data_IF_050187427215
#
_entry.id   IF_050187427215
#
_cell.length_a   1.000
_cell.length_b   1.000
_cell.length_c   1.000
_cell.angle_alpha   90.00
_cell.angle_beta   90.00
_cell.angle_gamma   90.00
#
_symmetry.space_group_name_H-M   'P 1'
#
loop_
_entity.id
_entity.type
_entity.pdbx_description
1 polymer ?
#
# COMPACT_ATOMS: atom_id res chain seq x y z
N UNK A 1 -19.86 0.72 -18.72
CA UNK A 1 -20.82 0.46 -17.23
C UNK A 1 -20.57 2.06 -16.78
N UNK A 2 -21.58 1.96 -16.27
CA UNK A 2 -21.79 3.19 -15.28
C UNK A 2 -21.20 3.18 -13.77
N UNK A 3 -20.14 3.16 -13.53
CA UNK A 3 -19.34 3.01 -12.20
C UNK A 3 -19.09 4.16 -11.08
N UNK A 4 -20.00 3.85 -10.31
CA UNK A 4 -19.63 5.02 -8.90
C UNK A 4 -18.80 4.76 -8.10
N UNK A 5 -17.35 5.55 -8.33
CA UNK A 5 -16.13 4.87 -7.31
C UNK A 5 -16.36 5.94 -6.06
N UNK A 6 -16.12 5.30 -4.91
CA UNK A 6 -16.12 5.90 -3.67
C UNK A 6 -15.02 5.67 -2.78
N UNK A 7 -13.76 7.05 -2.76
CA UNK A 7 -13.10 6.49 -1.48
C UNK A 7 -12.99 8.20 -0.93
N UNK A 8 -12.37 8.10 0.57
CA UNK A 8 -13.16 9.53 1.32
C UNK A 8 -11.56 10.08 1.46
N UNK A 9 -11.20 9.69 0.81
CA UNK A 9 -9.77 11.20 0.38
C UNK A 9 -9.20 11.06 -1.00
N UNK A 10 -10.05 11.16 -2.33
CA UNK A 10 -9.19 10.38 -3.70
C UNK A 10 -8.46 11.43 -4.04
N UNK A 11 -8.12 12.53 -3.86
CA UNK A 11 -7.72 14.15 -3.98
C UNK A 11 -6.09 13.69 -3.39
N UNK A 12 -5.77 12.98 -2.34
CA UNK A 12 -4.90 12.67 -1.32
C UNK A 12 -3.40 12.31 -2.63
N UNK A 13 -1.94 12.76 -2.45
CA UNK A 13 -1.23 12.63 -3.38
C UNK A 13 -0.55 12.04 -2.16
N UNK A 14 -0.37 11.75 -1.72
CA UNK A 14 0.49 11.00 -0.86
C UNK A 14 0.04 9.70 -0.22
N UNK A 15 -1.14 9.25 -0.14
CA UNK A 15 -1.81 8.28 0.04
C UNK A 15 -1.88 6.96 -0.76
N UNK A 16 -1.16 5.76 -0.27
CA UNK A 16 -1.15 4.64 -0.98
C UNK A 16 -3.04 4.74 -1.98
N UNK A 17 -3.82 4.08 -0.82
CA UNK A 17 -5.03 4.41 -1.18
C UNK A 17 -5.96 4.76 -2.27
N UNK A 18 -5.23 6.18 -2.05
CA UNK A 18 -5.98 7.44 -3.00
C UNK A 18 -5.32 7.23 -4.23
N UNK A 19 -3.65 6.81 -4.12
CA UNK A 19 -3.01 6.46 -5.45
C UNK A 19 -3.78 5.34 -6.18
N UNK A 20 -4.18 3.84 -5.62
CA UNK A 20 -4.71 2.49 -6.33
C UNK A 20 -6.31 3.56 -6.75
N UNK A 21 -6.86 4.06 -6.00
CA UNK A 21 -8.42 4.56 -6.85
C UNK A 21 -8.02 5.59 -7.63
N UNK A 22 -6.96 6.35 -7.75
CA UNK A 22 -6.89 6.89 -8.93
C UNK A 22 -6.06 6.45 -10.31
N UNK A 23 -5.82 5.50 -9.99
CA UNK A 23 -5.08 4.22 -11.23
C UNK A 23 -5.96 3.77 -11.56
N UNK A 24 -7.05 3.05 -10.48
CA UNK A 24 -8.31 2.33 -11.30
C UNK A 24 -9.11 2.89 -11.96
N UNK A 25 -9.49 4.41 -11.47
CA UNK A 25 -10.28 5.25 -12.13
C UNK A 25 -10.09 5.78 -13.44
N UNK A 26 -8.40 6.09 -13.50
CA UNK A 26 -8.06 5.92 -14.98
C UNK A 26 -7.43 5.04 -15.70
N UNK A 27 -7.56 3.69 -15.18
CA UNK A 27 -7.63 2.66 -16.28
C UNK A 27 -8.73 2.13 -16.32
N UNK A 28 -10.02 2.21 -15.81
CA UNK A 28 -11.42 1.93 -16.23
C UNK A 28 -12.58 2.98 -17.39
N UNK A 29 -11.83 4.18 -16.72
CA UNK A 29 -12.27 5.18 -18.03
C UNK A 29 -11.30 4.94 -19.71
N UNK A 30 -9.96 4.26 -19.63
CA UNK A 30 -9.53 4.36 -20.70
C UNK A 30 -9.90 3.13 -21.15
N UNK A 31 -11.02 2.13 -20.65
CA UNK A 31 -11.40 1.15 -21.16
C UNK A 31 -12.65 1.88 -21.80
N UNK A 32 -13.22 3.02 -21.59
CA UNK A 32 -14.35 3.56 -22.11
C UNK A 32 -15.76 2.81 -20.99
N UNK A 33 -15.28 2.39 -19.55
CA UNK A 33 -15.94 3.26 -18.23
C UNK A 33 -16.51 4.53 -18.40
N UNK A 34 -17.77 4.51 -17.99
CA UNK A 34 -18.35 5.97 -17.64
C UNK A 34 -17.99 5.63 -16.14
N UNK A 35 -16.84 6.73 -15.03
CA UNK A 35 -16.42 6.44 -14.39
C UNK A 35 -16.34 7.79 -13.49
N UNK A 36 -17.31 7.98 -12.49
CA UNK A 36 -17.63 9.00 -11.21
C UNK A 36 -17.11 8.89 -10.62
N UNK A 37 -16.71 9.69 -9.13
CA UNK A 37 -16.05 9.79 -8.21
C UNK A 37 -16.54 10.46 -7.61
N UNK A 38 -17.53 10.09 -5.85
CA UNK A 38 -17.60 10.35 -4.60
C UNK A 38 -16.66 10.71 -3.68
N UNK A 39 -16.21 11.35 -3.59
CA UNK A 39 -15.04 11.42 -2.45
C UNK A 39 -15.68 12.92 -1.63
N UNK A 40 -14.35 13.62 -0.22
CA UNK A 40 -14.26 14.76 0.27
C UNK A 40 -13.29 15.16 -0.92
N UNK A 41 -13.63 16.66 -1.14
CA UNK A 41 -13.14 17.77 -1.77
C UNK A 41 -14.19 18.37 -2.38
N UNK A 42 -13.78 19.30 -3.98
CA UNK A 42 -14.50 20.20 -4.63
C UNK A 42 -15.00 19.48 -6.23
N UNK A 43 -16.12 20.12 -6.51
CA UNK A 43 -16.71 19.73 -7.85
C UNK A 43 -15.38 19.84 -8.95
N UNK A 44 -14.27 20.51 -8.83
CA UNK A 44 -13.39 20.68 -9.59
C UNK A 44 -12.46 19.30 -9.94
N UNK A 45 -12.48 18.28 -8.74
CA UNK A 45 -11.82 17.38 -8.49
C UNK A 45 -12.79 16.23 -8.59
N UNK A 46 -13.59 16.23 -8.21
CA UNK A 46 -14.75 15.30 -8.18
C UNK A 46 -15.99 15.37 -8.42
N UNK A 47 -16.57 14.10 -8.76
CA UNK A 47 -18.16 14.59 -9.68
C UNK A 47 -18.73 14.49 -8.52
N UNK A 48 -18.72 13.78 -7.65
CA UNK A 48 -19.86 13.94 -6.46
C UNK A 48 -19.16 14.59 -4.97
N UNK A 49 -18.98 15.81 -4.95
CA UNK A 49 -18.05 16.44 -3.69
C UNK A 49 -19.24 16.22 -2.14
N UNK A 50 -18.00 16.16 -1.14
CA UNK A 50 -18.58 16.11 -0.05
C UNK A 50 -17.42 16.86 1.17
N UNK A 51 -18.35 17.31 1.68
CA UNK A 51 -17.64 17.71 3.31
C UNK A 51 -16.47 16.77 3.73
N UNK A 52 -15.76 17.67 4.62
CA UNK A 52 -14.81 16.54 5.51
C UNK A 52 -15.98 16.68 6.97
N UNK A 53 -15.45 15.11 7.16
CA UNK A 53 -15.95 15.11 8.59
C UNK A 53 -14.99 15.52 10.18
N UNK A 54 -15.58 16.40 10.57
CA UNK A 54 -14.58 16.81 11.47
C UNK A 54 -15.16 15.66 12.98
N UNK A 55 -14.13 15.10 13.65
CA UNK A 55 -13.84 14.62 14.66
C UNK A 55 -13.08 14.69 15.99
N UNK A 56 -14.14 15.18 17.10
CA UNK A 56 -13.37 16.20 17.97
C UNK A 56 -12.35 15.13 18.69
N UNK A 57 -10.72 15.80 18.76
CA UNK A 57 -10.14 15.10 19.49
C UNK A 57 -9.46 13.82 18.80
N UNK A 58 -9.70 13.53 17.41
CA UNK A 58 -8.81 12.81 16.58
C UNK A 58 -8.70 13.57 15.11
N UNK A 59 -8.89 14.45 15.08
CA UNK A 59 -8.96 15.64 14.00
C UNK A 59 -7.16 15.97 13.74
N UNK A 60 -6.58 16.02 15.13
CA UNK A 60 -5.40 16.36 15.25
C UNK A 60 -4.42 15.38 14.87
N UNK A 61 -4.88 14.27 14.64
CA UNK A 61 -3.84 12.79 14.61
C UNK A 61 -4.41 12.87 13.23
N UNK A 62 -5.71 12.57 12.60
CA UNK A 62 -5.97 12.56 11.44
C UNK A 62 -5.36 13.26 10.67
N UNK A 63 -5.27 14.87 10.90
CA UNK A 63 -4.49 15.52 9.93
C UNK A 63 -3.04 16.04 9.78
N UNK A 64 -2.30 15.00 10.71
CA UNK A 64 -1.10 14.47 10.69
C UNK A 64 -0.69 13.68 10.12
N UNK A 65 -1.72 12.77 9.41
CA UNK A 65 -1.39 11.48 8.36
C UNK A 65 -2.03 12.47 6.98
N UNK A 66 -2.41 13.48 7.33
CA UNK A 66 -2.24 14.13 6.00
C UNK A 66 -3.61 13.59 5.10
N UNK A 67 -4.63 13.07 5.92
CA UNK A 67 -5.76 12.26 5.71
C UNK A 67 -7.83 13.15 5.75
N UNK A 68 -7.95 12.85 4.87
CA UNK A 68 -9.45 13.67 5.42
C UNK A 68 -10.68 12.48 5.41
N UNK A 69 -11.42 12.82 6.31
CA UNK A 69 -12.49 11.85 6.50
C UNK A 69 -13.88 12.14 5.85
N UNK A 70 -14.26 11.88 4.52
CA UNK A 70 -15.65 12.19 3.51
C UNK A 70 -16.69 12.34 4.63
N UNK A 71 -17.39 13.45 4.89
CA UNK A 71 -18.88 13.72 5.75
C UNK A 71 -19.90 12.90 5.04
N UNK A 72 -20.80 12.25 5.48
CA UNK A 72 -21.53 11.45 4.92
C UNK A 72 -23.10 12.25 4.30
N UNK A 73 -23.50 12.29 3.30
CA UNK A 73 -24.25 13.14 2.65
C UNK A 73 -25.18 12.34 1.82
N UNK A 74 -27.04 11.77 2.60
CA UNK A 74 -27.16 11.49 2.00
C UNK A 74 -27.66 11.90 0.57
N UNK A 75 -28.64 13.07 0.38
CA UNK A 75 -28.94 13.93 -0.53
C UNK A 75 -27.78 13.67 -1.88
N UNK A 76 -26.80 13.61 -1.41
CA UNK A 76 -25.73 13.80 -2.16
C UNK A 76 -25.71 11.67 -3.55
N UNK A 77 -25.80 11.16 -1.99
CA UNK A 77 -25.65 9.72 -2.00
C UNK A 77 -27.21 9.36 -3.00
N UNK A 78 -28.18 9.69 -2.80
CA UNK A 78 -29.42 9.01 -3.52
C UNK A 78 -29.13 10.07 -4.94
N UNK A 79 -28.35 10.57 -5.09
CA UNK A 79 -28.44 11.04 -6.97
C UNK A 79 -27.08 10.55 -7.88
N UNK A 80 -26.04 10.37 -7.01
CA UNK A 80 -24.87 9.61 -7.00
C UNK A 80 -25.19 8.02 -7.21
N UNK A 81 -25.83 7.29 -6.81
CA UNK A 81 -26.32 5.93 -6.31
C UNK A 81 -27.65 5.84 -7.63
N UNK A 82 -28.03 7.12 -7.83
CA UNK A 82 -29.80 6.87 -9.07
C UNK A 82 -28.67 6.59 -10.32
N UNK A 83 -27.65 7.18 -10.87
CA UNK A 83 -27.15 7.08 -12.10
C UNK A 83 -26.09 6.05 -11.82
N UNK A 84 -25.72 5.61 -11.54
CA UNK A 84 -24.87 3.95 -11.21
C UNK A 84 -25.42 2.80 -11.14
N UNK A 85 -24.36 1.90 -12.57
CA UNK A 85 -24.73 0.78 -12.25
C UNK A 85 -24.20 -0.11 -11.46
N UNK A 86 -23.09 0.08 -10.94
CA UNK A 86 -22.31 -0.91 -9.95
C UNK A 86 -21.76 0.58 -9.02
N UNK A 87 -21.70 0.45 -7.83
CA UNK A 87 -20.61 1.25 -6.70
C UNK A 87 -19.50 0.53 -6.88
N UNK A 88 -18.65 0.91 -6.37
CA UNK A 88 -17.07 0.63 -6.25
C UNK A 88 -16.52 1.60 -5.06
N UNK A 89 -16.41 0.48 -3.81
CA UNK A 89 -15.86 1.09 -2.41
C UNK A 89 -14.55 0.94 -2.23
N UNK A 90 -13.84 2.01 -1.77
CA UNK A 90 -12.28 1.52 -1.93
C UNK A 90 -11.74 1.67 -0.42
N UNK A 91 -12.71 1.91 0.53
CA UNK A 91 -12.28 1.98 2.16
C UNK A 91 -13.41 1.82 3.35
N UNK A 92 -13.71 1.61 4.28
CA UNK A 92 -14.57 0.97 5.23
C UNK A 92 -15.03 2.53 5.74
N UNK A 93 -14.94 3.59 5.49
CA UNK A 93 -15.25 4.88 6.18
C UNK A 93 -16.47 5.44 6.29
N UNK A 94 -16.80 6.04 7.55
CA UNK A 94 -18.49 6.51 7.63
C UNK A 94 -19.18 6.77 6.22
N UNK A 95 -18.17 7.52 5.59
CA UNK A 95 -19.46 7.89 4.04
C UNK A 95 -20.14 6.71 3.55
N UNK A 96 -19.07 5.95 3.12
CA UNK A 96 -18.75 4.26 2.31
C UNK A 96 -19.86 3.53 3.52
N UNK A 97 -19.61 3.50 4.98
CA UNK A 97 -20.69 2.69 5.47
C UNK A 97 -22.23 3.50 5.36
N UNK A 98 -22.39 4.49 5.09
CA UNK A 98 -23.59 5.13 4.54
C UNK A 98 -23.89 4.76 3.45
N UNK A 99 -23.01 5.18 2.34
CA UNK A 99 -23.60 5.04 0.85
C UNK A 99 -23.89 3.92 0.47
N UNK A 100 -23.13 2.80 1.01
CA UNK A 100 -23.56 1.24 0.48
C UNK A 100 -25.03 0.61 1.03
N UNK A 101 -25.53 1.37 2.23
CA UNK A 101 -26.40 1.48 2.44
C UNK A 101 -27.80 1.62 1.43
N UNK A 102 -27.28 3.42 1.03
CA UNK A 102 -28.31 3.44 -0.02
C UNK A 102 -27.87 2.61 -1.41
N UNK A 103 -26.60 2.15 -1.47
CA UNK A 103 -26.93 1.70 -2.72
C UNK A 103 -27.91 0.22 -2.71
N UNK A 104 -27.39 -0.75 -1.39
CA UNK A 104 -28.52 -1.31 -1.25
C UNK A 104 -30.01 -1.36 -1.59
N UNK A 105 -30.57 -0.16 -0.62
CA UNK A 105 -31.93 0.74 -1.32
C UNK A 105 -32.13 0.54 -2.69
N UNK A 106 -31.83 0.91 -3.34
CA UNK A 106 -31.55 1.28 -4.96
C UNK A 106 -30.96 0.17 -5.79
N UNK A 107 -30.68 -0.81 -5.05
CA UNK A 107 -30.92 -2.40 -6.01
C UNK A 107 -29.35 -1.82 -6.59
N UNK A 108 -28.23 -1.62 -6.41
CA UNK A 108 -27.25 -1.61 -7.26
C UNK A 108 -25.89 -2.38 -6.40
N UNK A 109 -25.49 -2.80 -7.55
CA UNK A 109 -24.65 -3.99 -6.88
C UNK A 109 -23.50 -3.42 -6.24
N UNK A 110 -22.38 -3.92 -5.37
CA UNK A 110 -21.45 -3.26 -4.73
C UNK A 110 -20.09 -4.18 -4.64
N UNK A 111 -19.07 -3.81 -4.94
CA UNK A 111 -17.83 -4.00 -4.91
C UNK A 111 -16.97 -3.36 -4.00
N UNK A 112 -16.27 -3.69 -2.91
CA UNK A 112 -15.38 -3.09 -2.35
C UNK A 112 -13.70 -3.79 -2.32
N UNK A 113 -12.80 -2.85 -1.95
CA UNK A 113 -11.90 -3.35 -2.06
C UNK A 113 -11.08 -2.80 -0.59
N UNK A 114 -10.26 -3.82 -0.03
CA UNK A 114 -9.83 -3.78 1.76
C UNK A 114 -8.26 -3.25 1.34
N UNK A 115 -8.39 -1.67 1.56
CA UNK A 115 -7.11 -1.19 1.49
C UNK A 115 -6.40 -0.67 2.66
N UNK A 116 -7.15 -0.96 3.80
CA UNK A 116 -6.75 -0.22 4.85
C UNK A 116 -7.04 -1.28 6.19
N UNK A 117 -5.80 -1.34 6.75
CA UNK A 117 -6.21 -2.80 7.91
C UNK A 117 -6.38 -1.96 9.23
N UNK A 118 -7.15 -2.30 10.69
CA UNK A 118 -7.94 -1.98 11.76
C UNK A 118 -6.02 -1.49 12.46
N UNK A 119 -4.77 -2.15 12.25
CA UNK A 119 -4.09 -1.61 12.77
C UNK A 119 -3.29 -0.55 12.33
N UNK A 120 -3.67 0.21 11.49
CA UNK A 120 -3.24 1.43 10.71
C UNK A 120 -4.08 2.49 11.50
N UNK A 121 -5.13 2.44 11.83
CA UNK A 121 -5.83 3.59 12.52
C UNK A 121 -5.43 3.18 13.89
N UNK A 122 -5.16 2.43 14.64
CA UNK A 122 -4.63 2.64 16.21
C UNK A 122 -3.63 2.09 16.57
N UNK A 123 -2.23 2.54 15.38
CA UNK A 123 -0.96 2.22 15.93
C UNK A 123 -0.52 4.08 15.96
N UNK A 124 -1.46 4.88 15.79
CA UNK A 124 -1.30 5.95 16.52
C UNK A 124 -1.10 5.95 18.59
N UNK A 125 -2.47 4.95 18.88
CA UNK A 125 -2.82 4.94 20.35
C UNK A 125 -2.32 3.65 20.40
N UNK A 126 -0.82 3.76 20.84
CA UNK A 126 -0.43 2.52 21.85
C UNK A 126 -1.03 1.92 22.76
N UNK A 127 -2.11 2.10 23.29
CA UNK A 127 -3.02 1.58 24.82
C UNK A 127 -4.67 0.69 23.53
N UNK A 128 -4.82 1.52 23.08
CA UNK A 128 -5.57 0.72 21.77
C UNK A 128 -4.86 -0.51 20.84
N UNK A 129 -3.87 -0.08 20.43
CA UNK A 129 -2.95 -1.05 19.36
C UNK A 129 -2.81 -2.62 20.10
N UNK A 130 -3.92 -3.38 20.62
CA UNK A 130 -4.00 -4.33 20.81
C UNK A 130 -5.17 -5.51 20.08
N UNK A 131 -4.79 -6.92 19.66
CA UNK A 131 -5.91 -7.65 19.61
C UNK A 131 -7.42 -7.75 19.30
N UNK A 132 -7.63 -7.33 20.63
CA UNK A 132 -8.94 -7.12 20.88
C UNK A 132 -9.71 -6.23 20.22
N UNK A 133 -9.45 -4.86 19.95
CA UNK A 133 -9.41 -3.92 19.70
C UNK A 133 -9.39 -4.10 18.11
N UNK A 134 -8.09 -4.31 17.55
CA UNK A 134 -7.90 -4.96 16.23
C UNK A 134 -9.11 -5.67 15.72
N UNK A 135 -9.84 -6.71 16.50
CA UNK A 135 -10.82 -7.71 16.28
C UNK A 135 -12.31 -7.05 16.00
N UNK A 136 -12.33 -6.11 17.39
CA UNK A 136 -13.37 -5.35 17.32
C UNK A 136 -13.21 -4.72 16.14
N UNK A 137 -12.77 -3.79 15.19
CA UNK A 137 -12.40 -3.45 14.27
C UNK A 137 -12.62 -3.98 12.73
N UNK A 138 -11.93 -5.00 12.80
CA UNK A 138 -12.21 -6.14 11.75
C UNK A 138 -13.79 -6.52 11.56
N UNK A 139 -14.42 -6.79 12.99
CA UNK A 139 -16.20 -6.61 12.60
C UNK A 139 -16.78 -5.65 12.44
N UNK A 140 -16.35 -4.46 13.13
CA UNK A 140 -17.40 -3.14 12.76
C UNK A 140 -17.07 -3.04 10.71
N UNK A 141 -15.83 -3.26 10.52
CA UNK A 141 -15.65 -2.67 9.12
C UNK A 141 -16.22 -3.86 7.85
N UNK A 142 -16.52 -4.99 8.44
CA UNK A 142 -17.47 -5.85 7.87
C UNK A 142 -18.53 -5.69 8.24
N UNK A 143 -19.42 -5.50 9.61
CA UNK A 143 -20.76 -5.50 9.48
C UNK A 143 -21.37 -3.86 9.08
N UNK A 144 -20.15 -2.77 8.94
CA UNK A 144 -20.98 -1.42 8.16
C UNK A 144 -20.55 -1.52 6.99
N UNK A 145 -19.58 -2.16 5.72
CA UNK A 145 -19.30 -1.83 4.80
C UNK A 145 -19.28 -3.27 3.83
N UNK A 146 -18.60 -4.26 4.20
CA UNK A 146 -17.75 -5.15 3.76
C UNK A 146 -19.25 -6.42 3.38
N UNK A 147 -19.97 -6.51 4.49
CA UNK A 147 -20.82 -7.85 4.59
C UNK A 147 -22.00 -6.86 3.49
N UNK A 148 -22.33 -5.73 3.03
CA UNK A 148 -23.48 -4.84 2.22
C UNK A 148 -22.65 -5.11 0.34
N UNK A 149 -21.27 -5.63 0.55
CA UNK A 149 -20.58 -6.02 -0.88
C UNK A 149 -20.98 -7.24 -1.24
N UNK A 150 -21.44 -7.28 -2.82
CA UNK A 150 -21.47 -8.91 -3.08
C UNK A 150 -19.79 -9.44 -3.60
N UNK A 151 -18.82 -8.60 -3.62
CA UNK A 151 -17.63 -8.84 -4.25
C UNK A 151 -16.68 -8.06 -3.00
N UNK A 152 -15.42 -8.78 -3.00
CA UNK A 152 -14.43 -8.07 -1.71
C UNK A 152 -12.87 -8.04 -3.03
N UNK A 153 -12.44 -6.79 -3.22
CA UNK A 153 -10.99 -6.50 -3.67
C UNK A 153 -9.62 -6.75 -2.70
N UNK A 154 -9.02 -8.25 -2.48
CA UNK A 154 -7.84 -8.06 -1.77
C UNK A 154 -6.92 -7.92 -2.18
N UNK A 155 -5.58 -6.53 -2.10
CA UNK A 155 -4.35 -6.30 -2.68
C UNK A 155 -3.70 -7.75 -2.65
N UNK A 156 -3.34 -8.89 -1.88
CA UNK A 156 -2.90 -10.09 -1.65
C UNK A 156 -3.43 -10.80 -1.44
N UNK A 157 -3.14 -12.53 -1.23
CA UNK A 157 -3.63 -13.61 -0.62
C UNK A 157 -3.66 -13.47 0.87
N UNK A 158 -2.63 -12.87 1.06
CA UNK A 158 -2.20 -12.79 2.37
C UNK A 158 -3.12 -11.41 3.00
N UNK A 159 -4.26 -10.83 2.70
CA UNK A 159 -4.86 -9.54 2.72
C UNK A 159 -6.60 -10.98 2.70
N UNK A 160 -6.78 -11.58 1.96
CA UNK A 160 -8.00 -12.48 1.64
C UNK A 160 -7.90 -13.27 2.81
N UNK A 161 -7.06 -14.20 2.79
CA UNK A 161 -6.45 -15.83 3.78
C UNK A 161 -7.09 -14.71 5.56
N UNK A 162 -6.55 -13.42 5.62
CA UNK A 162 -6.86 -12.45 6.81
C UNK A 162 -8.20 -12.36 7.13
N UNK A 163 -9.20 -11.89 6.25
CA UNK A 163 -10.59 -11.61 6.35
C UNK A 163 -11.19 -12.67 6.38
N UNK A 164 -11.02 -13.63 5.57
CA UNK A 164 -11.46 -14.93 5.70
C UNK A 164 -11.33 -15.45 7.51
N UNK A 165 -10.45 -15.46 7.92
CA UNK A 165 -10.01 -16.10 9.46
C UNK A 165 -10.51 -14.92 10.18
N UNK A 166 -10.97 -13.55 9.82
CA UNK A 166 -12.07 -13.03 10.92
C UNK A 166 -13.26 -13.13 10.78
N UNK A 167 -13.59 -13.79 9.72
CA UNK A 167 -14.90 -14.46 9.59
C UNK A 167 -15.60 -13.39 8.48
N UNK A 168 -15.06 -12.69 7.66
CA UNK A 168 -15.78 -12.34 6.50
C UNK A 168 -16.26 -13.73 5.39
N UNK A 169 -17.40 -13.32 5.04
CA UNK A 169 -18.42 -14.24 4.65
C UNK A 169 -19.05 -13.74 2.93
N UNK A 170 -18.46 -12.57 2.86
CA UNK A 170 -18.67 -12.01 0.91
C UNK A 170 -17.16 -12.65 0.30
N UNK A 171 -17.81 -13.16 -1.09
CA UNK A 171 -16.65 -13.72 -1.81
C UNK A 171 -15.10 -12.90 -2.42
N UNK A 172 -14.39 -13.31 -2.01
CA UNK A 172 -12.98 -12.33 -1.84
C UNK A 172 -12.07 -12.73 -2.79
N UNK A 173 -11.68 -11.76 -3.99
CA UNK A 173 -10.96 -11.99 -5.12
C UNK A 173 -9.64 -11.65 -4.80
N UNK A 174 -8.56 -12.40 -4.49
CA UNK A 174 -7.30 -11.07 -4.58
C UNK A 174 -5.91 -11.10 -6.07
N UNK A 175 -5.78 -9.79 -5.85
CA UNK A 175 -5.19 -9.56 -6.98
C UNK A 175 -4.25 -8.11 -6.73
N UNK A 176 -3.12 -7.93 -7.03
CA UNK A 176 -2.42 -6.74 -7.08
C UNK A 176 -3.26 -5.34 -7.33
N UNK A 177 -2.45 -4.44 -6.28
CA UNK A 177 -3.23 -2.90 -6.62
C UNK A 177 -2.66 -2.49 -7.93
N UNK A 178 -1.28 -3.26 -8.15
CA UNK A 178 -0.26 -3.03 -9.57
C UNK A 178 0.88 -1.92 -9.30
N UNK A 179 1.31 -2.15 -10.32
CA UNK A 179 2.37 -0.93 -10.50
C UNK A 179 2.54 -0.18 -11.50
N UNK A 180 2.61 1.21 -12.01
CA UNK A 180 2.60 1.91 -13.15
C UNK A 180 3.42 1.25 -14.26
N UNK A 181 3.22 1.01 -15.35
CA UNK A 181 3.82 0.46 -16.42
C UNK A 181 5.01 1.05 -16.88
N UNK A 182 5.19 2.49 -16.03
CA UNK A 182 6.67 3.71 -15.80
C UNK A 182 7.09 3.52 -14.60
N UNK A 183 7.06 2.84 -13.94
CA UNK A 183 7.93 2.42 -12.67
C UNK A 183 8.54 1.21 -13.26
N UNK A 184 8.49 0.56 -14.28
CA UNK A 184 9.16 -0.65 -14.31
C UNK A 184 10.50 -0.75 -15.58
N UNK A 185 11.66 -1.25 -15.21
CA UNK A 185 12.76 -1.54 -16.15
C UNK A 185 12.67 -2.38 -16.83
N UNK A 186 13.06 -2.50 -18.05
CA UNK A 186 13.21 -3.20 -19.05
C UNK A 186 14.50 -4.02 -18.95
N UNK A 187 14.46 -5.19 -19.00
CA UNK A 187 15.42 -6.51 -18.51
C UNK A 187 16.75 -5.76 -18.82
N UNK A 188 17.44 -5.43 -20.17
CA UNK A 188 18.19 -4.85 -20.95
C UNK A 188 18.88 -3.49 -19.94
N UNK A 189 17.96 -2.74 -19.50
CA UNK A 189 18.53 -1.44 -18.48
C UNK A 189 19.14 -1.81 -17.27
N UNK A 190 18.85 -3.04 -17.00
CA UNK A 190 19.52 -3.40 -15.64
C UNK A 190 20.97 -4.17 -16.25
N UNK A 191 20.91 -5.41 -17.40
CA UNK A 191 22.07 -5.91 -17.29
C UNK A 191 22.98 -4.37 -17.49
N UNK A 192 23.00 -4.15 -18.10
CA UNK A 192 23.76 -2.42 -18.17
C UNK A 192 24.22 -1.98 -17.02
N UNK A 193 23.27 -2.19 -16.41
CA UNK A 193 23.66 -1.49 -14.54
C UNK A 193 25.01 -1.86 -13.74
N UNK A 194 24.71 -3.53 -13.92
CA UNK A 194 25.70 -3.96 -13.11
C UNK A 194 27.08 -4.50 -14.01
N UNK A 195 26.87 -4.20 -14.33
CA UNK A 195 28.60 -4.62 -16.14
C UNK A 195 28.64 -3.05 -15.42
N UNK A 196 28.55 -1.78 -15.71
CA UNK A 196 28.56 -0.29 -15.36
C UNK A 196 29.30 -0.16 -14.09
N UNK A 197 28.71 -0.61 -12.88
CA UNK A 197 29.01 -0.41 -11.78
C UNK A 197 30.23 -1.30 -11.16
N UNK A 198 30.16 -2.48 -12.07
CA UNK A 198 31.43 -3.34 -11.62
C UNK A 198 32.86 -2.58 -11.68
N UNK A 199 32.48 -2.13 -13.32
CA UNK A 199 33.65 -1.66 -14.09
C UNK A 199 34.25 0.25 -13.76
N UNK A 200 33.31 0.80 -13.30
CA UNK A 200 33.36 2.00 -12.59
C UNK A 200 33.98 1.90 -11.61
N UNK A 201 33.19 1.69 -10.59
CA UNK A 201 34.18 0.78 -9.67
C UNK A 201 35.76 0.37 -8.94
N UNK A 202 36.07 -0.57 -10.67
CA UNK A 202 36.93 -0.74 -10.46
C UNK A 202 38.55 0.43 -11.67
N UNK A 203 38.01 0.98 -12.19
CA UNK A 203 38.78 1.96 -12.53
C UNK A 203 38.97 3.48 -12.19
N UNK A 204 38.50 3.56 -11.52
CA UNK A 204 38.88 5.28 -10.30
C UNK A 204 39.99 4.88 -9.43
N UNK A 205 40.70 5.43 -9.15
CA UNK A 205 41.68 5.63 -8.12
C UNK A 205 41.82 4.71 -6.74
N UNK A 206 42.99 4.43 -6.68
CA UNK A 206 43.51 3.17 -5.52
C UNK A 206 43.05 4.32 -4.02
N UNK A 207 42.32 5.69 -3.88
CA UNK A 207 41.98 5.86 -2.54
C UNK A 207 40.51 6.38 -2.81
N UNK A 208 39.39 6.15 -3.77
CA UNK A 208 38.26 6.33 -3.70
C UNK A 208 37.82 5.01 -2.98
N UNK A 209 37.32 5.52 -1.13
CA UNK A 209 36.26 4.40 -1.00
C UNK A 209 34.89 4.01 -1.08
N UNK A 210 34.72 2.96 -1.65
CA UNK A 210 33.41 2.42 -1.81
C UNK A 210 32.30 3.10 -1.57
N UNK A 211 31.42 3.27 -1.52
CA UNK A 211 30.20 3.40 -0.84
C UNK A 211 29.02 2.97 -1.21
N UNK A 212 28.39 2.21 -0.43
CA UNK A 212 26.94 1.47 -0.43
C UNK A 212 25.54 2.51 -0.28
N UNK A 213 24.97 2.48 -1.62
CA UNK A 213 23.42 3.25 -1.59
C UNK A 213 22.34 2.92 -0.96
N UNK A 214 21.75 2.75 0.16
CA UNK A 214 20.87 2.38 0.89
C UNK A 214 19.50 3.31 0.55
N UNK A 215 18.45 2.39 0.11
CA UNK A 215 17.09 3.15 0.20
C UNK A 215 16.31 2.32 1.13
N UNK A 216 15.24 3.65 1.66
CA UNK A 216 14.04 3.04 2.36
C UNK A 216 12.95 4.15 2.40
N UNK A 217 11.65 4.27 2.05
CA UNK A 217 10.56 4.92 0.96
C UNK A 217 9.33 4.57 2.27
N UNK A 218 8.48 5.65 2.43
CA UNK A 218 7.45 5.87 3.62
C UNK A 218 7.38 6.58 4.33
N UNK A 219 6.12 7.05 4.51
CA UNK A 219 5.88 8.42 5.66
C UNK A 219 6.89 7.99 7.10
N UNK A 220 7.05 8.93 7.96
CA UNK A 220 7.70 8.64 8.74
C UNK A 220 7.05 7.89 9.91
N UNK A 221 6.24 7.19 9.79
CA UNK A 221 5.36 7.10 11.04
C UNK A 221 5.97 5.37 12.04
N UNK A 222 5.18 5.18 13.26
CA UNK A 222 5.57 4.26 13.99
C UNK A 222 5.64 2.74 13.26
N UNK A 223 4.52 3.13 12.25
CA UNK A 223 3.96 1.61 11.48
C UNK A 223 5.43 1.18 10.46
N UNK A 224 5.64 2.14 9.73
CA UNK A 224 6.92 2.13 8.86
C UNK A 224 8.09 1.52 9.91
N UNK A 225 8.27 1.84 10.89
CA UNK A 225 9.67 0.86 11.58
C UNK A 225 10.85 1.41 11.48
N UNK A 226 10.82 2.78 10.32
CA UNK A 226 12.50 3.03 10.14
C UNK A 226 13.80 2.87 11.02
N UNK A 227 13.22 2.91 12.35
CA UNK A 227 14.18 2.98 13.57
C UNK A 227 14.94 1.72 13.53
N UNK A 228 14.77 0.35 13.18
CA UNK A 228 14.82 -0.75 13.11
C UNK A 228 16.20 -0.79 12.03
N UNK A 229 15.84 0.24 11.10
CA UNK A 229 17.24 0.38 10.06
C UNK A 229 18.49 1.27 10.49
N UNK A 230 18.15 2.10 11.39
CA UNK A 230 19.32 3.22 12.15
C UNK A 230 20.09 2.08 13.16
N UNK A 231 19.31 1.35 13.59
CA UNK A 231 19.57 0.47 14.84
C UNK A 231 20.46 -0.46 13.93
N UNK A 232 19.94 -1.10 12.84
CA UNK A 232 20.73 -2.11 12.12
C UNK A 232 22.20 -1.67 11.67
N UNK A 233 22.27 -0.04 11.67
CA UNK A 233 23.87 0.65 10.88
C UNK A 233 24.45 0.64 11.92
N UNK A 234 23.81 0.86 12.83
CA UNK A 234 24.79 0.46 14.25
C UNK A 234 25.83 -0.42 14.58
N UNK A 235 24.98 -1.68 13.93
CA UNK A 235 25.50 -3.51 14.17
C UNK A 235 26.57 -3.54 12.81
N UNK A 236 25.95 -2.81 11.53
CA UNK A 236 26.84 -3.32 10.09
C UNK A 236 28.17 -2.82 10.46
N UNK A 237 29.01 -3.89 9.76
CA UNK A 237 30.93 -4.19 9.76
C UNK A 237 31.09 -2.57 8.42
N UNK A 238 29.95 -2.61 7.50
CA UNK A 238 30.50 -1.61 6.47
C UNK A 238 29.54 0.00 6.68
N UNK A 239 28.51 0.47 7.72
CA UNK A 239 28.12 1.30 7.97
C UNK A 239 29.05 2.66 7.60
N UNK A 240 30.48 2.64 7.88
CA UNK A 240 30.96 4.28 7.49
C UNK A 240 31.20 4.54 5.63
N UNK A 241 30.74 2.98 5.28
CA UNK A 241 30.57 3.02 3.57
C UNK A 241 29.12 2.92 3.12
N UNK A 242 27.96 3.22 3.78
CA UNK A 242 26.98 3.08 3.84
C UNK A 242 25.99 4.96 3.47
N UNK A 243 25.76 5.10 2.22
CA UNK A 243 24.70 6.57 2.16
C UNK A 243 23.46 5.80 2.62
N UNK A 244 22.41 5.76 3.27
CA UNK A 244 21.08 5.91 3.47
C UNK A 244 20.42 6.97 3.12
N UNK A 245 18.94 6.60 2.57
CA UNK A 245 18.27 7.94 2.27
C UNK A 245 16.69 7.03 2.88
N UNK A 246 16.47 7.82 3.65
CA UNK A 246 15.28 7.78 4.45
C UNK A 246 13.99 8.55 3.70
N UNK A 247 13.40 7.81 2.38
CA UNK A 247 12.69 8.83 1.58
C UNK A 247 11.07 8.79 2.01
N UNK A 248 10.73 10.34 2.51
CA UNK A 248 9.46 10.04 3.27
C UNK A 248 8.73 11.61 4.40
N UNK A 249 8.53 12.04 4.65
CA UNK A 249 7.87 12.85 5.77
C UNK A 249 6.66 12.09 6.76
N UNK A 250 7.06 12.88 8.14
CA UNK A 250 5.83 12.52 8.99
C UNK A 250 6.35 12.42 10.21
N UNK A 251 5.74 12.59 11.42
CA UNK A 251 5.77 12.96 12.74
C UNK A 251 7.22 12.53 13.19
N UNK A 252 7.55 11.07 13.13
CA UNK A 252 8.83 10.63 13.37
C UNK A 252 10.25 11.71 13.01
N UNK A 253 10.28 12.04 12.01
CA UNK A 253 11.38 12.70 10.81
C UNK A 253 12.26 13.18 12.23
N UNK A 254 11.77 14.25 12.96
CA UNK A 254 12.85 14.69 14.11
C UNK A 254 13.78 13.70 15.16
N UNK A 255 12.98 12.66 15.49
CA UNK A 255 13.19 11.82 16.07
C UNK A 255 14.24 10.59 15.52
N UNK A 256 14.32 10.35 14.31
CA UNK A 256 14.74 9.32 13.18
C UNK A 256 16.23 10.27 13.04
N UNK A 257 15.93 11.49 13.03
CA UNK A 257 17.50 12.61 12.60
C UNK A 257 18.18 12.42 14.10
N UNK A 258 18.07 12.60 15.09
CA UNK A 258 18.08 12.11 16.48
C UNK A 258 19.15 10.76 16.90
N UNK A 259 18.01 9.62 16.38
CA UNK A 259 19.04 8.42 16.20
C UNK A 259 19.78 8.50 15.43
N UNK A 260 19.61 8.99 14.28
CA UNK A 260 20.74 9.06 13.43
C UNK A 260 22.16 9.83 13.58
N UNK A 261 21.91 10.90 14.32
CA UNK A 261 23.49 12.00 14.63
C UNK A 261 24.65 10.61 14.84
N UNK A 262 24.27 9.94 16.04
CA UNK A 262 25.48 9.36 16.79
C UNK A 262 26.18 7.98 15.17
N UNK A 263 25.73 7.57 14.20
CA UNK A 263 26.11 7.04 13.16
C UNK A 263 26.99 7.33 12.59
N UNK A 264 28.06 5.86 11.99
CA UNK A 264 29.13 6.25 11.16
C UNK A 264 28.50 6.15 9.47
N UNK A 265 27.32 6.21 9.25
CA UNK A 265 26.78 6.05 8.02
C UNK A 265 26.44 7.52 7.51
N UNK A 266 26.52 7.59 6.37
CA UNK A 266 25.51 9.33 5.89
C UNK A 266 24.31 9.06 5.88
N UNK A 267 23.68 9.76 6.75
CA UNK A 267 22.03 9.21 6.46
C UNK A 267 21.37 10.46 5.85
N UNK A 268 20.65 10.25 5.19
CA UNK A 268 19.42 11.49 4.36
C UNK A 268 17.97 11.38 4.61
N UNK A 269 17.72 11.76 5.72
CA UNK A 269 15.81 12.08 5.93
C UNK A 269 14.88 12.91 5.78
N UNK A 270 13.95 12.42 4.78
CA UNK A 270 13.36 14.02 4.15
C UNK A 270 12.16 13.07 2.47
N UNK A 271 11.81 14.14 2.56
CA UNK A 271 10.75 14.04 1.63
C UNK A 271 11.74 14.17 -0.01
N UNK A 272 12.20 13.24 -0.58
CA UNK A 272 12.30 13.38 -2.00
C UNK A 272 11.13 13.37 -3.36
N UNK A 273 11.34 13.89 -3.96
CA UNK A 273 10.58 14.27 -4.77
C UNK A 273 10.60 12.67 -5.82
N UNK A 274 9.75 12.48 -6.81
CA UNK A 274 9.42 11.13 -7.42
C UNK A 274 10.61 10.84 -8.10
N UNK A 275 10.59 11.50 -9.26
CA UNK A 275 11.62 11.65 -10.16
C UNK A 275 13.11 10.93 -9.43
N UNK A 276 13.18 12.50 -8.52
CA UNK A 276 14.73 12.15 -7.93
C UNK A 276 14.61 10.75 -7.16
N UNK A 277 13.27 10.07 -6.52
CA UNK A 277 13.65 8.73 -5.91
C UNK A 277 13.69 7.97 -6.83
N UNK A 278 12.81 8.09 -8.14
CA UNK A 278 13.56 6.93 -9.05
C UNK A 278 14.46 6.70 -9.36
N UNK A 279 15.65 7.70 -9.52
CA UNK A 279 17.09 7.92 -9.83
C UNK A 279 17.54 6.90 -9.19
N UNK A 280 16.97 7.36 -7.75
CA UNK A 280 17.61 7.27 -6.43
C UNK A 280 17.89 5.42 -6.38
N UNK A 281 16.56 5.09 -6.55
CA UNK A 281 16.24 3.23 -6.85
C UNK A 281 17.34 2.84 -7.59
N UNK A 282 17.14 3.74 -9.28
CA UNK A 282 18.16 3.14 -10.10
C UNK A 282 19.58 3.05 -9.97
N UNK A 283 19.99 3.81 -8.85
CA UNK A 283 21.75 3.64 -8.14
C UNK A 283 21.67 2.78 -7.32
N UNK A 284 20.87 3.00 -6.26
CA UNK A 284 20.86 1.82 -5.04
C UNK A 284 21.15 0.50 -4.86
N UNK A 285 21.84 -0.07 -3.79
CA UNK A 285 22.54 -1.46 -3.79
C UNK A 285 21.39 -1.77 -3.04
N UNK A 286 20.72 -1.67 -1.97
CA UNK A 286 19.63 -2.71 -1.53
C UNK A 286 18.34 -1.64 -1.22
N UNK A 287 17.33 -1.83 -1.39
CA UNK A 287 15.85 -1.40 -0.89
C UNK A 287 15.99 -2.26 0.29
N UNK A 288 15.58 -1.64 1.81
CA UNK A 288 14.57 -2.25 2.64
C UNK A 288 13.70 -1.80 3.28
N UNK A 289 12.59 -2.61 3.53
CA UNK A 289 11.26 -2.32 3.72
C UNK A 289 11.18 -2.88 5.34
N UNK A 290 11.26 -1.76 6.13
CA UNK A 290 10.89 -2.07 7.61
C UNK A 290 9.50 -1.98 8.37
N UNK A 291 8.71 -2.48 7.41
CA UNK A 291 7.19 -1.69 8.04
C UNK A 291 6.74 -2.62 8.70
N UNK A 292 6.02 -2.79 9.79
CA UNK A 292 5.42 -3.62 10.68
C UNK A 292 4.26 -4.11 9.96
N UNK A 293 3.36 -2.70 9.67
CA UNK A 293 1.99 -3.17 8.98
C UNK A 293 2.15 -2.97 7.71
N UNK A 294 1.69 -3.41 6.95
CA UNK A 294 1.89 -3.40 5.20
C UNK A 294 0.77 -4.37 4.75
N UNK A 295 -0.43 -3.99 3.97
CA UNK A 295 -1.21 -4.37 3.28
C UNK A 295 -0.38 -4.94 1.82
N UNK A 296 -0.08 -4.20 1.09
CA UNK A 296 1.03 -5.18 -0.24
C UNK A 296 2.69 -4.32 -0.20
N UNK A 297 2.70 -3.11 -0.06
CA UNK A 297 4.25 -2.78 0.00
C UNK A 297 4.30 -2.13 -1.52
N UNK A 298 3.79 -1.23 -1.77
CA UNK A 298 4.22 -0.58 -2.65
C UNK A 298 5.08 -0.29 -3.35
N UNK A 299 6.11 0.79 -2.67
CA UNK A 299 6.70 1.06 -2.62
C UNK A 299 8.16 -0.04 -2.36
N UNK A 300 8.06 -1.38 -1.76
CA UNK A 300 8.77 -2.08 -2.12
C UNK A 300 8.80 -2.75 -3.60
N UNK A 301 7.57 -3.17 -4.17
CA UNK A 301 7.38 -3.31 -5.47
C UNK A 301 8.09 -2.59 -6.28
N UNK A 302 7.83 -1.18 -6.08
CA UNK A 302 8.69 -0.54 -7.39
C UNK A 302 10.32 -0.18 -6.98
N UNK A 303 11.03 -0.62 -6.34
CA UNK A 303 12.07 -0.74 -5.88
C UNK A 303 12.82 -2.12 -7.00
N UNK A 304 11.85 -3.13 -6.31
CA UNK A 304 11.71 -4.17 -7.50
C UNK A 304 11.80 -4.31 -8.58
N UNK A 305 10.90 -3.40 -9.17
CA UNK A 305 10.79 -3.21 -10.89
C UNK A 305 11.84 -2.10 -10.93
N UNK A 306 12.60 -1.44 -10.25
CA UNK A 306 13.74 -0.38 -10.56
C UNK A 306 14.94 -1.87 -10.54
N UNK A 307 14.80 -3.19 -10.60
CA UNK A 307 16.24 -3.82 -10.14
C UNK A 307 16.87 -3.38 -9.09
N UNK A 308 16.16 -2.77 -7.78
CA UNK A 308 16.89 -3.03 -6.53
C UNK A 308 16.49 -4.02 -5.62
N UNK A 309 17.36 -4.66 -5.05
CA UNK A 309 16.98 -5.81 -4.41
C UNK A 309 16.62 -5.71 -3.20
N UNK A 310 15.23 -5.95 -2.52
CA UNK A 310 14.93 -5.67 -1.05
C UNK A 310 15.08 -6.96 0.04
N UNK A 311 15.32 -6.08 1.61
CA UNK A 311 15.51 -7.09 2.56
C UNK A 311 14.16 -6.34 3.15
N UNK A 312 13.23 -7.47 3.21
CA UNK A 312 11.67 -6.79 4.18
C UNK A 312 11.92 -7.08 4.87
N UNK A 313 11.23 -6.60 5.50
CA UNK A 313 10.39 -7.16 7.25
C UNK A 313 9.56 -8.02 7.23
N UNK A 314 9.63 -9.17 8.16
CA UNK A 314 8.69 -10.09 8.71
C UNK A 314 8.01 -9.72 9.71
N UNK A 315 6.32 -9.69 9.51
CA UNK A 315 5.38 -9.21 10.59
C UNK A 315 4.44 -9.68 10.62
N UNK A 316 3.27 -9.91 11.55
CA UNK A 316 2.25 -10.73 11.18
C UNK A 316 1.00 -9.65 10.40
N UNK A 317 1.61 -8.57 10.63
CA UNK A 317 0.77 -7.59 10.05
C UNK A 317 1.29 -6.75 8.46
N UNK A 318 1.92 -7.56 7.74
CA UNK A 318 2.85 -7.22 6.77
C UNK A 318 3.04 -8.13 5.78
N UNK A 319 2.27 -8.22 4.48
CA UNK A 319 2.35 -8.66 3.40
C UNK A 319 3.20 -9.37 2.57
N UNK A 320 4.06 -7.74 2.78
CA UNK A 320 5.10 -7.54 1.82
C UNK A 320 6.52 -8.55 1.56
N UNK A 321 6.23 -9.08 2.67
CA UNK A 321 7.51 -10.17 2.62
C UNK A 321 7.17 -11.70 2.03
N UNK A 322 5.98 -12.22 1.48
CA UNK A 322 5.48 -12.73 0.85
C UNK A 322 5.95 -12.69 -0.75
N UNK A 323 6.20 -11.61 -0.84
CA UNK A 323 7.26 -11.76 -2.31
C UNK A 323 8.62 -11.58 -2.09
N UNK A 324 9.09 -12.25 -0.97
CA UNK A 324 10.55 -12.35 -1.12
C UNK A 324 10.70 -13.89 -2.30
N UNK A 325 11.50 -13.66 -3.11
CA UNK A 325 12.29 -15.09 -3.34
C UNK A 325 13.44 -15.68 -2.72
N UNK A 326 14.26 -15.06 -1.97
CA UNK A 326 14.98 -15.61 -0.90
C UNK A 326 15.34 -15.72 0.81
N UNK A 327 15.16 -16.80 1.00
CA UNK A 327 15.41 -16.43 2.96
C UNK A 327 16.03 -15.12 3.02
N UNK A 328 17.30 -15.39 2.74
CA UNK A 328 18.22 -14.42 3.16
C UNK A 328 17.90 -12.74 3.11
N UNK A 329 16.31 -12.39 2.02
CA UNK A 329 15.82 -11.47 1.98
C UNK A 329 14.85 -11.01 3.28
N UNK A 330 14.73 -11.74 3.88
CA UNK A 330 13.53 -11.71 5.11
C UNK A 330 14.16 -11.34 6.43
N UNK A 331 13.69 -10.34 6.97
CA UNK A 331 14.13 -10.01 8.62
C UNK A 331 13.16 -10.40 9.71
N UNK A 332 13.44 -10.56 10.91
CA UNK A 332 12.23 -10.22 11.91
C UNK A 332 11.97 -8.78 12.26
N UNK A 333 10.93 -8.55 11.97
CA UNK A 333 10.87 -6.96 12.08
C UNK A 333 11.50 -5.99 13.34
N UNK A 334 11.21 -7.07 14.12
CA UNK A 334 11.79 -5.82 15.49
C UNK A 334 13.37 -6.43 15.53
N UNK A 335 14.44 -7.04 14.37
CA UNK A 335 15.76 -7.61 14.78
C UNK A 335 16.39 -6.93 14.04
N UNK A 336 17.39 -5.21 14.78
CA UNK A 336 17.96 -4.95 14.24
C UNK A 336 19.15 -5.35 13.58
N UNK A 337 19.37 -6.19 14.97
CA UNK A 337 21.55 -7.31 14.58
C UNK A 337 21.37 -8.39 13.27
N UNK A 338 19.71 -8.71 13.10
CA UNK A 338 19.77 -9.40 11.93
C UNK A 338 19.68 -9.09 10.59
N UNK A 339 19.11 -7.76 10.83
CA UNK A 339 19.11 -6.76 9.74
C UNK A 339 20.21 -6.17 9.20
N UNK A 340 21.43 -6.16 10.33
CA UNK A 340 22.62 -5.79 9.91
C UNK A 340 23.56 -6.59 8.95
N UNK A 341 23.24 -8.13 9.67
CA UNK A 341 23.78 -9.28 9.23
C UNK A 341 23.54 -9.40 7.54
N UNK A 342 22.61 -9.04 7.08
CA UNK A 342 21.59 -9.16 5.69
C UNK A 342 22.24 -8.19 4.96
N UNK A 343 22.13 -7.34 5.22
CA UNK A 343 22.53 -6.15 5.06
C UNK A 343 24.35 -6.01 4.40
N UNK A 344 24.96 -6.96 5.45
CA UNK A 344 26.46 -6.79 5.39
C UNK A 344 26.82 -8.01 4.18
N UNK A 345 25.89 -9.02 4.35
CA UNK A 345 26.15 -9.87 3.23
C UNK A 345 25.77 -10.19 2.02
N UNK A 346 24.61 -9.07 1.83
CA UNK A 346 24.36 -8.53 0.36
C UNK A 346 25.10 -7.56 0.11
N UNK A 347 25.78 -7.01 0.17
CA UNK A 347 27.17 -6.22 0.23
C UNK A 347 28.62 -6.52 -0.15
N UNK A 348 28.59 -7.72 0.64
CA UNK A 348 29.60 -8.64 0.18
C UNK A 348 29.56 -9.77 -0.92
N UNK A 349 28.30 -9.38 -1.52
CA UNK A 349 27.73 -10.74 -2.89
C UNK A 349 27.20 -10.12 -3.46
N UNK A 350 27.91 -9.36 -4.38
CA UNK A 350 27.40 -8.93 -5.67
C UNK A 350 26.78 -8.63 -6.72
N UNK A 351 27.46 -10.52 -7.11
CA UNK A 351 27.09 -11.21 -8.09
C UNK A 351 25.77 -11.83 -7.71
N UNK A 352 25.55 -12.32 -6.69
CA UNK A 352 24.38 -12.59 -6.27
C UNK A 352 23.00 -11.46 -5.58
N UNK A 353 23.44 -10.63 -5.05
CA UNK A 353 22.74 -9.59 -5.37
C UNK A 353 22.27 -9.22 -6.72
N UNK A 354 23.14 -8.97 -7.76
CA UNK A 354 22.23 -8.90 -8.44
C UNK A 354 21.46 -9.77 -9.91
N UNK A 355 22.39 -11.12 -9.89
CA UNK A 355 21.28 -12.19 -10.45
C UNK A 355 19.71 -11.78 -9.55
N UNK A 356 19.94 -12.03 -8.01
CA UNK A 356 18.51 -11.91 -7.69
C UNK A 356 17.60 -10.69 -7.93
N UNK A 357 18.10 -9.63 -7.98
CA UNK A 357 17.95 -8.38 -8.53
C UNK A 357 16.58 -8.52 -9.82
N UNK A 358 17.60 -9.34 -10.73
CA UNK A 358 16.48 -9.29 -11.80
C UNK A 358 15.71 -10.28 -11.54
N UNK A 359 15.39 -11.11 -11.24
CA UNK A 359 14.52 -12.02 -10.55
C UNK A 359 13.09 -11.59 -9.68
N UNK A 360 13.97 -10.30 -8.90
CA UNK A 360 12.66 -9.47 -8.29
C UNK A 360 12.31 -8.64 -9.81
N UNK A 361 13.28 -8.01 -10.43
CA UNK A 361 12.46 -7.16 -11.78
C UNK A 361 11.52 -7.79 -12.38
N UNK A 362 11.86 -8.98 -12.64
CA UNK A 362 10.84 -9.92 -13.58
C UNK A 362 9.71 -10.29 -12.80
N UNK A 363 9.39 -10.08 -11.06
CA UNK A 363 8.39 -10.60 -10.37
C UNK A 363 7.55 -9.13 -10.66
N UNK A 364 7.71 -7.64 -10.66
CA UNK A 364 7.56 -6.68 -10.71
C UNK A 364 6.77 -6.76 -12.06
N UNK A 365 7.43 -7.04 -12.89
CA UNK A 365 6.60 -7.15 -14.05
C UNK A 365 5.31 -7.85 -14.31
N UNK A 366 4.99 -8.91 -13.46
CA UNK A 366 3.80 -9.78 -13.34
C UNK A 366 2.69 -8.20 -12.43
N UNK A 367 3.06 -7.72 -12.08
CA UNK A 367 2.61 -6.73 -11.55
C UNK A 367 1.85 -5.21 -11.99
N UNK A 368 2.37 -5.47 -13.46
CA UNK A 368 1.89 -4.22 -14.10
C UNK A 368 0.55 -4.17 -14.05
N UNK A 369 0.08 -2.74 -13.70
CA UNK A 369 -0.95 -2.05 -13.77
C UNK A 369 -1.97 -2.61 -14.03
N UNK A 370 -2.05 -3.26 -15.61
CA UNK A 370 -2.97 -3.34 -17.00
C UNK A 370 -3.70 -4.57 -16.17
N UNK A 371 -2.78 -5.56 -15.14
CA UNK A 371 -3.03 -6.91 -15.16
C UNK A 371 -4.29 -6.56 -13.77
N UNK A 372 -4.12 -5.58 -12.98
CA UNK A 372 -5.07 -5.27 -12.10
C UNK A 372 -5.91 -4.47 -12.70
N UNK A 373 -6.18 -4.03 -13.77
CA UNK A 373 -6.77 -3.23 -14.30
C UNK A 373 -8.26 -4.03 -14.67
N UNK A 374 -7.49 -5.08 -15.59
CA UNK A 374 -8.38 -6.23 -16.33
C UNK A 374 -9.28 -6.92 -14.98
N UNK A 375 -8.25 -7.61 -14.23
CA UNK A 375 -8.71 -8.06 -12.93
C UNK A 375 -9.92 -7.22 -12.03
N UNK A 376 -9.81 -5.66 -12.08
CA UNK A 376 -10.96 -5.19 -11.20
C UNK A 376 -12.17 -4.71 -12.28
N UNK A 377 -12.00 -4.76 -13.35
CA UNK A 377 -12.61 -4.51 -14.49
C UNK A 377 -13.51 -6.20 -14.21
N UNK A 378 -13.00 -7.56 -14.77
CA UNK A 378 -13.45 -8.56 -14.61
C UNK A 378 -14.46 -8.65 -13.36
N UNK A 379 -14.20 -8.36 -12.11
CA UNK A 379 -14.62 -8.32 -11.39
C UNK A 379 -15.88 -7.74 -10.84
N UNK A 380 -15.95 -6.28 -11.45
CA UNK A 380 -17.28 -5.46 -11.59
C UNK A 380 -18.19 -6.17 -12.34
N UNK A 381 -17.67 -6.65 -13.72
CA UNK A 381 -18.33 -7.11 -14.33
C UNK A 381 -19.42 -8.14 -13.91
N UNK A 382 -18.80 -9.38 -13.96
CA UNK A 382 -18.87 -10.28 -13.03
C UNK A 382 -19.79 -10.44 -11.60
N UNK A 383 -19.98 -9.01 -10.93
CA UNK A 383 -20.57 -8.78 -9.99
C UNK A 383 -21.62 -8.44 -10.51
N UNK A 384 -21.82 -7.53 -11.52
CA UNK A 384 -23.00 -6.65 -12.02
C UNK A 384 -23.79 -7.55 -12.91
N UNK A 385 -23.59 -9.02 -13.76
CA UNK A 385 -24.37 -9.83 -14.42
C UNK A 385 -25.00 -10.86 -13.45
N UNK A 386 -24.30 -11.13 -12.84
CA UNK A 386 -24.95 -12.13 -11.17
C UNK A 386 -25.66 -11.48 -10.43
N UNK A 387 -25.82 -10.42 -10.26
CA UNK A 387 -26.65 -9.58 -9.69
C UNK A 387 -27.70 -9.15 -10.47
N UNK A 388 -27.73 -8.99 -12.14
CA UNK A 388 -29.01 -9.02 -12.96
C UNK A 388 -29.34 -10.15 -12.79
N UNK A 389 -28.60 -11.37 -13.24
CA UNK A 389 -29.14 -13.00 -13.01
C UNK A 389 -29.79 -13.17 -12.27
N UNK A 390 -29.48 -12.92 -11.02
CA UNK A 390 -30.36 -12.72 -9.23
C UNK A 390 -31.43 -12.24 -9.51
N UNK A 391 -32.82 -13.48 -9.20
CA UNK A 391 -34.21 -13.43 -9.33
C UNK A 391 -34.69 -12.71 -7.62
N UNK A 392 -33.34 -12.11 -6.93
CA UNK A 392 -33.91 -11.29 -5.93
C UNK A 392 -32.26 -11.08 -5.21
N UNK A 393 -32.38 -10.27 -4.60
CA UNK A 393 -30.97 -9.19 -4.31
C UNK A 393 -31.43 -10.00 -2.64
N UNK A 394 -30.31 -10.82 -2.17
CA UNK A 394 -30.71 -11.63 -1.22
C UNK A 394 -29.14 -11.06 -0.30
N UNK A 395 -29.93 -9.80 0.39
CA UNK A 395 -28.37 -9.45 1.65
C UNK A 395 -28.25 -10.84 2.39
N UNK A 396 -26.93 -11.10 2.62
CA UNK A 396 -26.10 -11.99 3.53
C UNK A 396 -26.81 -11.42 4.76
N UNK A 397 -27.86 -10.34 5.38
CA UNK A 397 -27.73 -9.88 6.55
C UNK A 397 -28.87 -10.63 7.02
N UNK A 398 -29.62 -11.75 6.54
CA UNK A 398 -30.19 -13.25 7.70
C UNK A 398 -29.20 -14.24 8.26
N UNK A 399 -27.56 -13.83 7.40
CA UNK A 399 -26.52 -14.97 8.63
C UNK A 399 -26.35 -14.32 9.80
N UNK A 400 -25.79 -12.95 9.04
CA UNK A 400 -25.48 -11.97 10.34
C UNK A 400 -26.58 -11.83 11.89
N UNK A 401 -27.70 -12.03 11.78
CA UNK A 401 -28.85 -12.26 12.76
C UNK A 401 -28.71 -13.55 13.73
N UNK A 402 -29.08 -14.57 12.68
CA UNK A 402 -28.25 -15.82 13.51
C UNK A 402 -27.08 -15.93 13.82
N UNK A 403 -25.76 -15.33 13.60
CA UNK A 403 -24.74 -15.18 14.79
C UNK A 403 -24.42 -14.75 15.87
N UNK A 404 -25.43 -13.55 16.58
CA UNK A 404 -25.86 -12.86 16.97
C UNK A 404 -26.75 -13.14 18.03
N UNK A 405 -27.66 -14.50 17.83
CA UNK A 405 -28.68 -15.37 18.84
C UNK A 405 -27.90 -15.98 19.42
#
# INVERSE_FOLDING_TARGET
MRILLSASDFTNATNGLARSARDFCAGLRARGHEVRVISYGDSSHVDYPLGRLSIPFLDRYISAEDFNIARPNRSVFEAAVRWAQILYVEDPLPANAQLVRVARRFSVPIVGSFHVYPENFLAPFPALDRPIFNRILYFLFDYSVYSYCDAIHAPTEAVKERLEAFGYHTPISAFSNGLPSTSIHSAESINHRDLNVADSRSRNTRDAKIRFTLVSTGRLVSEKNHQVLLQALAYSRHSHNIDLYLAGSGPLERDLQKLATPLAAHIHIGFIPHDELIALLDCADIYVHCALVEIEGLAALEAMARGCMPIIARSAQSSTWRYSLDSRNVFDARNPRRLAALIDYWLEHPVQRAELSQRYNSLARDLDIKHSIDAIEGLLLHTLTNYENSDSPSPNLSKLRESLS
#
